data_IF_857878066522
#
_entry.id   IF_857878066522
#
_cell.length_a   1.000
_cell.length_b   1.000
_cell.length_c   1.000
_cell.angle_alpha   90.00
_cell.angle_beta   90.00
_cell.angle_gamma   90.00
#
_symmetry.space_group_name_H-M   'P 1'
#
loop_
_entity.id
_entity.type
_entity.pdbx_description
1 polymer ?
#
# COMPACT_ATOMS: atom_id res chain seq x y z
N UNK A 1 9.17 4.35 24.56
CA UNK A 1 8.47 4.04 23.58
C UNK A 1 9.07 4.25 22.23
N UNK A 2 8.29 3.32 21.20
CA UNK A 2 9.32 3.04 20.12
C UNK A 2 8.63 3.90 19.36
N UNK A 3 8.91 4.15 17.53
CA UNK A 3 8.43 4.90 16.83
C UNK A 3 9.18 3.90 15.45
N UNK A 4 7.55 3.23 14.73
CA UNK A 4 7.88 2.25 13.92
C UNK A 4 7.25 2.86 12.85
N UNK A 5 7.33 2.28 11.38
CA UNK A 5 6.64 2.62 10.56
C UNK A 5 6.16 1.56 9.68
N UNK A 6 4.59 1.86 9.48
CA UNK A 6 4.14 0.16 8.81
C UNK A 6 3.51 1.01 7.42
N UNK A 7 3.63 0.00 6.26
CA UNK A 7 2.58 0.40 5.44
C UNK A 7 1.34 -0.85 5.36
N UNK A 8 0.41 -0.52 4.78
CA UNK A 8 -1.13 -1.03 5.39
C UNK A 8 -1.53 -1.26 3.47
N UNK A 9 -1.42 -2.41 2.73
CA UNK A 9 -1.79 -2.84 1.42
C UNK A 9 -2.97 -3.37 1.44
N UNK A 10 -4.15 -2.55 1.03
CA UNK A 10 -5.44 -2.47 0.77
C UNK A 10 -6.15 -3.33 -0.62
N UNK A 11 -6.58 -4.39 -0.90
CA UNK A 11 -7.12 -4.94 -1.61
C UNK A 11 -8.65 -5.34 -2.12
N UNK A 12 -8.92 -5.24 -3.28
CA UNK A 12 -10.45 -5.41 -3.27
C UNK A 12 -9.82 -7.40 -2.93
N UNK A 13 -11.28 -7.74 -2.05
CA UNK A 13 -11.67 -9.41 -2.56
C UNK A 13 -11.48 -9.86 -3.80
N UNK A 14 -10.96 -11.26 -4.30
CA UNK A 14 -11.75 -11.77 -5.40
C UNK A 14 -13.26 -11.60 -5.28
N UNK A 15 -13.69 -11.75 -6.67
CA UNK A 15 -15.07 -11.39 -6.95
C UNK A 15 -15.69 -10.45 -6.95
N UNK A 16 -15.22 -9.55 -6.34
CA UNK A 16 -15.93 -7.83 -5.55
C UNK A 16 -15.38 -7.52 -7.53
N UNK A 17 -16.23 -6.31 -7.64
CA UNK A 17 -16.12 -5.81 -8.58
C UNK A 17 -15.09 -4.12 -7.80
N UNK A 18 -14.05 -4.36 -9.55
CA UNK A 18 -13.02 -3.13 -8.98
C UNK A 18 -12.90 -2.06 -10.16
N UNK A 19 -14.15 -1.07 -9.94
CA UNK A 19 -14.26 0.08 -10.95
C UNK A 19 -13.15 0.19 -11.80
N UNK A 20 -11.78 0.90 -10.43
CA UNK A 20 -10.79 1.08 -11.02
C UNK A 20 -9.87 0.20 -11.95
N UNK A 21 -9.58 -0.68 -11.16
CA UNK A 21 -9.16 -2.48 -12.35
C UNK A 21 -9.30 -2.33 -13.90
N UNK A 22 -10.83 -2.17 -14.04
CA UNK A 22 -11.66 -2.64 -14.53
C UNK A 22 -11.46 -1.34 -16.09
N UNK A 23 -11.30 -0.06 -15.43
CA UNK A 23 -11.42 1.51 -16.27
C UNK A 23 -9.46 1.21 -16.82
N UNK A 24 -8.88 0.88 -16.23
CA UNK A 24 -7.09 0.33 -16.34
C UNK A 24 -6.99 -0.83 -17.75
N UNK A 25 -8.06 -2.00 -17.68
CA UNK A 25 -8.36 -3.14 -18.26
C UNK A 25 -8.55 -2.51 -19.48
N UNK A 26 -9.95 -1.67 -19.95
CA UNK A 26 -10.34 -0.71 -20.91
C UNK A 26 -9.18 0.15 -21.34
N UNK A 27 -8.20 0.82 -20.71
CA UNK A 27 -7.33 1.80 -21.39
C UNK A 27 -6.37 0.86 -22.23
N UNK A 28 -6.29 -0.31 -21.88
CA UNK A 28 -5.30 -1.15 -22.66
C UNK A 28 -4.98 -0.94 -24.05
N UNK A 29 -5.94 -1.45 -24.54
CA UNK A 29 -6.87 -1.25 -26.01
C UNK A 29 -5.80 0.03 -26.47
N UNK A 30 -5.90 0.95 -26.21
CA UNK A 30 -5.57 2.40 -26.71
C UNK A 30 -4.03 2.47 -26.90
N UNK A 31 -3.94 1.80 -25.79
CA UNK A 31 -1.86 1.80 -25.51
C UNK A 31 -1.45 0.69 -26.65
N UNK A 32 -2.48 -0.34 -27.64
CA UNK A 32 -2.10 -1.61 -28.44
C UNK A 32 -1.44 -2.76 -27.36
N UNK A 33 -1.78 -2.61 -26.00
CA UNK A 33 -1.25 -3.70 -25.14
C UNK A 33 -2.19 -4.99 -25.12
N UNK A 34 -2.00 -6.10 -25.44
CA UNK A 34 -2.34 -7.26 -25.47
C UNK A 34 -1.42 -8.37 -24.28
N UNK A 35 -2.56 -9.24 -23.65
CA UNK A 35 -2.10 -9.99 -23.13
C UNK A 35 -2.46 -9.59 -21.79
N UNK A 36 -2.83 -8.86 -21.04
CA UNK A 36 -3.08 -8.12 -19.69
C UNK A 36 -4.40 -8.25 -19.25
N UNK A 37 -4.82 -9.19 -18.06
CA UNK A 37 -6.21 -8.82 -17.68
C UNK A 37 -5.92 -9.41 -16.43
N UNK A 38 -7.55 -9.25 -15.43
CA UNK A 38 -7.40 -9.17 -14.25
C UNK A 38 -6.64 -8.15 -13.42
N UNK A 39 -6.58 -7.00 -13.87
CA UNK A 39 -5.81 -5.46 -13.68
C UNK A 39 -6.99 -5.37 -12.05
N UNK A 40 -6.09 -5.25 -11.12
CA UNK A 40 -6.39 -5.09 -9.48
C UNK A 40 -6.05 -3.71 -9.37
N UNK A 41 -7.44 -2.66 -8.43
CA UNK A 41 -6.55 -1.66 -8.21
C UNK A 41 -6.34 -1.54 -6.89
N UNK A 42 -5.82 -1.37 -6.01
CA UNK A 42 -5.66 -1.05 -4.15
C UNK A 42 -5.02 0.21 -4.03
N UNK A 43 -5.14 0.42 -2.47
CA UNK A 43 -4.44 1.11 -2.45
C UNK A 43 -3.26 0.88 -0.84
N UNK A 44 -2.38 1.60 -0.72
CA UNK A 44 -1.21 1.89 -0.14
C UNK A 44 -1.36 2.99 1.19
N UNK A 45 -1.28 2.65 2.10
CA UNK A 45 -1.39 3.58 3.68
C UNK A 45 -0.12 3.26 4.21
N UNK A 46 0.60 4.51 4.42
CA UNK A 46 1.82 4.33 4.93
C UNK A 46 1.83 5.14 6.15
N UNK A 47 2.41 4.64 6.95
CA UNK A 47 1.65 5.43 8.76
C UNK A 47 3.08 5.25 9.85
N UNK A 48 3.26 6.08 10.51
CA UNK A 48 4.45 6.11 12.34
C UNK A 48 3.42 5.91 13.10
N UNK A 49 3.74 5.16 13.63
CA UNK A 49 2.95 4.97 15.18
C UNK A 49 3.56 4.80 16.28
N UNK A 50 3.63 5.64 17.22
CA UNK A 50 4.10 5.78 18.74
C UNK A 50 3.74 4.54 19.52
N UNK A 51 4.03 4.18 20.07
CA UNK A 51 4.05 2.92 21.14
C UNK A 51 4.71 2.76 22.09
N UNK A 52 4.53 1.97 23.07
CA UNK A 52 5.50 1.26 24.33
C UNK A 52 6.00 0.64 23.73
N UNK A 53 5.58 -0.47 23.41
CA UNK A 53 6.64 -1.85 22.68
C UNK A 53 5.87 -1.79 20.61
N UNK A 54 6.95 -2.50 19.86
CA UNK A 54 6.52 -2.73 18.88
C UNK A 54 5.80 -4.16 18.86
N UNK A 55 4.87 -4.79 20.31
CA UNK A 55 4.22 -5.64 19.67
C UNK A 55 2.57 -4.73 19.67
N UNK A 56 2.52 -3.89 20.47
CA UNK A 56 1.76 -2.70 20.83
C UNK A 56 1.33 -1.64 19.65
N UNK A 57 2.43 -1.57 19.22
CA UNK A 57 2.52 -0.77 18.08
C UNK A 57 1.99 -1.46 16.51
N UNK A 58 2.36 -2.99 16.37
CA UNK A 58 1.79 -3.88 15.06
C UNK A 58 0.29 -3.35 15.67
N UNK A 59 -0.07 -3.88 16.86
CA UNK A 59 -1.89 -4.60 17.60
C UNK A 59 -2.70 -2.97 16.84
N UNK A 60 -1.86 -2.04 17.05
CA UNK A 60 -2.35 -0.98 16.56
C UNK A 60 -2.86 -0.46 14.98
N UNK A 61 -1.93 -1.11 14.32
CA UNK A 61 -2.08 -0.80 13.04
C UNK A 61 -2.88 -2.15 12.44
N UNK A 62 -2.78 -2.87 13.10
CA UNK A 62 -3.52 -4.42 13.04
C UNK A 62 -5.40 -3.82 13.21
N UNK A 63 -5.48 -2.86 14.16
CA UNK A 63 -6.45 -2.44 14.49
C UNK A 63 -7.30 -1.54 13.05
N UNK A 64 -6.32 -0.33 13.30
CA UNK A 64 -6.63 0.76 12.20
C UNK A 64 -6.81 0.06 10.83
N UNK A 65 -6.09 -1.25 10.63
CA UNK A 65 -6.08 -1.90 9.45
C UNK A 65 -7.63 -2.16 9.00
N UNK A 66 -8.16 -2.86 9.79
CA UNK A 66 -9.43 -3.82 10.01
C UNK A 66 -10.80 -2.22 10.22
N UNK A 67 -10.59 -1.40 10.85
CA UNK A 67 -11.66 -0.72 11.59
C UNK A 67 -11.88 0.81 10.65
N UNK A 68 -10.74 1.00 9.86
CA UNK A 68 -10.37 2.43 9.65
C UNK A 68 -10.06 2.57 7.98
N UNK A 69 -8.99 1.68 7.29
CA UNK A 69 -7.84 1.84 6.51
C UNK A 69 -8.61 0.82 5.17
N UNK A 70 -9.33 -0.56 5.76
CA UNK A 70 -10.15 -1.40 4.61
C UNK A 70 -11.69 -1.69 5.04
N UNK A 71 -12.48 -1.72 3.81
CA UNK A 71 -13.59 -1.97 4.20
C UNK A 71 -13.74 -3.68 4.29
N UNK A 72 -13.89 -4.14 5.59
CA UNK A 72 -13.58 -5.61 5.47
C UNK A 72 -14.88 -6.33 4.76
N UNK A 73 -15.88 -5.75 4.11
CA UNK A 73 -16.88 -6.41 3.64
C UNK A 73 -16.18 -6.65 2.08
N UNK A 74 -15.92 -5.96 1.56
CA UNK A 74 -15.33 -5.75 0.29
C UNK A 74 -13.37 -5.88 -0.41
N UNK A 75 -12.67 -6.08 0.71
CA UNK A 75 -11.22 -5.31 0.81
C UNK A 75 -10.53 -6.68 1.76
N UNK A 76 -9.36 -6.84 1.49
CA UNK A 76 -8.82 -7.24 2.27
C UNK A 76 -7.26 -6.51 2.36
N UNK A 77 -6.41 -6.50 3.25
CA UNK A 77 -5.73 -6.00 3.58
C UNK A 77 -4.35 -6.89 4.52
N UNK A 78 -3.11 -6.09 3.81
CA UNK A 78 -1.93 -6.78 4.69
C UNK A 78 -0.60 -5.63 5.18
N UNK A 79 -0.01 -6.40 5.97
CA UNK A 79 0.84 -5.10 7.36
C UNK A 79 1.86 -5.89 6.25
N UNK A 80 3.14 -4.75 6.59
CA UNK A 80 4.17 -4.51 5.74
C UNK A 80 5.39 -3.33 7.16
N UNK A 81 5.80 -4.36 8.16
CA UNK A 81 6.63 -3.47 8.61
C UNK A 81 7.65 -2.56 7.65
N UNK A 82 7.58 -1.10 8.07
CA UNK A 82 9.23 -0.43 7.37
C UNK A 82 10.11 -0.15 7.93
N UNK A 83 10.21 -0.73 9.61
CA UNK A 83 11.82 -0.78 10.64
C UNK A 83 10.90 0.65 11.83
N UNK A 84 11.83 1.01 12.02
CA UNK A 84 12.24 1.80 13.57
C UNK A 84 11.98 3.11 12.60
N UNK A 85 11.78 4.28 13.25
CA UNK A 85 12.05 5.54 12.74
C UNK A 85 13.15 6.02 13.44
N UNK A 86 13.78 6.75 12.99
CA UNK A 86 15.02 7.33 13.14
C UNK A 86 14.79 9.06 12.61
N UNK A 87 14.88 9.87 13.71
CA UNK A 87 14.88 11.41 13.60
C UNK A 87 15.77 11.56 12.50
N UNK A 88 16.94 11.06 12.17
CA UNK A 88 17.34 11.77 10.82
C UNK A 88 16.80 11.28 9.13
N UNK A 89 16.08 10.38 9.81
CA UNK A 89 15.15 10.20 8.15
C UNK A 89 14.64 10.53 7.24
N UNK A 90 14.63 11.93 8.67
CA UNK A 90 13.79 12.96 7.65
C UNK A 90 14.61 13.16 6.91
N UNK A 91 15.22 12.97 6.24
CA UNK A 91 15.90 13.50 5.11
C UNK A 91 15.85 12.96 3.98
N UNK A 92 15.36 13.19 3.97
CA UNK A 92 14.98 12.75 3.11
C UNK A 92 15.14 12.17 2.40
N UNK A 93 15.28 12.19 2.45
CA UNK A 93 15.13 12.12 1.47
C UNK A 93 14.85 11.19 1.28
N UNK A 94 14.65 11.00 1.03
CA UNK A 94 14.69 10.43 0.47
C UNK A 94 14.77 9.56 0.12
N UNK A 95 14.45 9.87 0.07
CA UNK A 95 14.04 9.38 -0.83
C UNK A 95 13.84 8.61 -0.54
N UNK A 96 13.48 8.53 -1.41
CA UNK A 96 13.47 7.83 -1.87
C UNK A 96 13.55 7.66 -2.30
N UNK A 97 13.70 7.36 -2.08
CA UNK A 97 13.91 6.90 -2.92
C UNK A 97 13.80 5.94 -3.34
N UNK A 98 13.34 6.18 -3.17
CA UNK A 98 13.44 5.94 -3.91
C UNK A 98 13.52 5.53 -4.41
N UNK A 99 13.13 4.95 -4.38
CA UNK A 99 12.85 5.05 -4.93
C UNK A 99 12.10 4.15 -5.40
N UNK A 100 12.25 3.86 -5.24
CA UNK A 100 11.78 3.43 -5.87
C UNK A 100 11.36 3.39 -6.18
N UNK A 101 11.74 2.92 -6.47
CA UNK A 101 11.41 2.46 -6.64
C UNK A 101 10.86 1.81 -6.59
N UNK A 102 11.23 1.65 -6.68
CA UNK A 102 10.84 0.97 -7.00
C UNK A 102 10.32 0.71 -7.59
N UNK A 103 10.62 0.38 -7.28
CA UNK A 103 10.01 0.27 -7.65
C UNK A 103 9.52 -0.36 -8.18
N UNK A 104 9.55 -0.55 -8.09
CA UNK A 104 8.72 -0.57 -8.19
C UNK A 104 8.36 -0.21 -9.10
N UNK A 105 8.44 -0.49 -8.09
CA UNK A 105 7.37 -0.60 -8.94
C UNK A 105 6.80 -0.29 -9.36
N UNK A 106 6.90 -0.36 -9.53
CA UNK A 106 6.42 -0.06 -9.84
C UNK A 106 5.91 0.34 -10.47
N UNK A 107 5.76 0.19 -9.99
CA UNK A 107 4.63 0.55 -10.65
C UNK A 107 4.33 0.64 -10.96
N UNK A 108 4.12 0.87 -10.89
CA UNK A 108 3.59 1.27 -11.21
C UNK A 108 3.56 1.79 -11.73
N UNK A 109 3.48 1.46 -11.87
CA UNK A 109 3.20 2.28 -12.15
C UNK A 109 2.64 3.10 -11.84
N UNK A 110 2.83 2.62 -12.59
CA UNK A 110 2.93 3.13 -12.82
C UNK A 110 2.54 4.06 -12.28
N UNK A 111 2.45 4.05 -12.95
CA UNK A 111 2.31 4.65 -13.28
C UNK A 111 2.17 5.04 -13.61
N UNK A 112 1.69 4.65 -13.77
CA UNK A 112 1.68 5.07 -14.46
C UNK A 112 1.47 5.62 -14.76
#
# INVERSE_FOLDING_TARGET
MVSQRYAVHVMPKPGILDPQGKAVEQSLPHLQVEGVRDVRVGRRVELTVEAPSEGEARALVERLARELFANPLIETWALQPLGATSSVVSSGGGGVADHGPPASAPAPADRA
#
